data_IF_493958341076
#
_entry.id   IF_493958341076
#
_cell.length_a   1.000
_cell.length_b   1.000
_cell.length_c   1.000
_cell.angle_alpha   90.00
_cell.angle_beta   90.00
_cell.angle_gamma   90.00
#
_symmetry.space_group_name_H-M   'P 1'
#
loop_
_entity.id
_entity.type
_entity.pdbx_description
1 polymer ?
#
# COMPACT_ATOMS: atom_id res chain seq x y z
N UNK A 1 -54.72 -47.63 -20.03
CA UNK A 1 -53.49 -47.23 -19.41
C UNK A 1 -52.91 -46.07 -20.43
N UNK A 2 -52.27 -44.33 -19.78
CA UNK A 2 -51.99 -43.38 -19.87
C UNK A 2 -51.31 -42.67 -20.96
N UNK A 3 -51.91 -43.48 -22.47
CA UNK A 3 -50.46 -42.87 -23.28
C UNK A 3 -50.27 -41.40 -23.20
N UNK A 4 -51.69 -40.53 -23.24
CA UNK A 4 -51.10 -39.18 -22.95
C UNK A 4 -49.98 -38.66 -21.87
N UNK A 5 -50.20 -39.78 -21.39
CA UNK A 5 -49.38 -39.48 -19.64
C UNK A 5 -48.03 -39.63 -19.81
N UNK A 6 -48.11 -40.82 -20.78
CA UNK A 6 -46.70 -41.12 -20.98
C UNK A 6 -45.98 -41.11 -21.66
N UNK A 7 -46.46 -39.88 -23.27
CA UNK A 7 -46.02 -39.27 -23.90
C UNK A 7 -45.45 -37.90 -23.15
N UNK A 8 -46.14 -37.05 -21.85
CA UNK A 8 -45.86 -35.78 -21.56
C UNK A 8 -45.17 -36.01 -20.22
N UNK A 9 -44.68 -37.49 -19.88
CA UNK A 9 -43.35 -37.81 -19.16
C UNK A 9 -41.76 -38.33 -20.02
N UNK A 10 -42.70 -39.07 -21.38
CA UNK A 10 -41.30 -38.62 -22.25
C UNK A 10 -40.87 -37.35 -22.54
N UNK A 11 -41.79 -36.90 -22.87
CA UNK A 11 -41.25 -35.13 -23.55
C UNK A 11 -40.81 -34.39 -22.87
N UNK A 12 -41.01 -34.37 -21.60
CA UNK A 12 -40.54 -33.79 -20.30
C UNK A 12 -39.46 -34.49 -19.70
N UNK A 13 -39.08 -35.43 -20.38
CA UNK A 13 -37.83 -36.11 -19.74
C UNK A 13 -36.51 -36.07 -20.79
N UNK A 14 -36.64 -35.68 -22.33
CA UNK A 14 -36.19 -35.33 -23.18
C UNK A 14 -35.74 -33.82 -23.54
N UNK A 15 -36.69 -33.26 -22.83
CA UNK A 15 -36.51 -31.55 -22.91
C UNK A 15 -34.66 -31.24 -22.04
N UNK A 16 -33.94 -31.10 -22.70
CA UNK A 16 -32.62 -30.59 -22.67
C UNK A 16 -32.66 -29.69 -20.95
N UNK A 17 -32.72 -30.29 -20.40
CA UNK A 17 -32.51 -29.66 -18.50
C UNK A 17 -31.96 -28.00 -18.78
N UNK A 18 -32.87 -27.09 -19.00
CA UNK A 18 -32.35 -26.37 -18.60
C UNK A 18 -30.92 -25.45 -18.08
N UNK A 19 -30.03 -25.04 -18.64
CA UNK A 19 -28.84 -25.07 -18.19
C UNK A 19 -28.90 -24.16 -16.34
N UNK A 20 -29.55 -25.71 -15.29
CA UNK A 20 -29.30 -24.64 -14.20
C UNK A 20 -28.18 -24.18 -13.81
N UNK A 21 -28.33 -22.54 -13.67
CA UNK A 21 -27.33 -21.10 -13.08
C UNK A 21 -26.89 -22.16 -11.78
N UNK A 22 -25.98 -22.41 -11.42
CA UNK A 22 -25.40 -22.64 -10.41
C UNK A 22 -25.68 -21.89 -9.21
N UNK A 23 -25.79 -20.44 -9.82
CA UNK A 23 -26.25 -19.34 -9.03
C UNK A 23 -27.70 -18.43 -9.35
N UNK A 24 -28.17 -17.58 -8.54
CA UNK A 24 -29.50 -17.36 -9.18
C UNK A 24 -28.80 -15.42 -9.61
N UNK A 25 -28.17 -15.22 -8.25
CA UNK A 25 -27.46 -13.95 -8.43
C UNK A 25 -26.52 -13.87 -7.57
N UNK A 26 -25.44 -12.28 -8.44
CA UNK A 26 -24.08 -11.88 -7.89
C UNK A 26 -25.44 -10.40 -6.73
N UNK A 27 -24.36 -10.24 -5.63
CA UNK A 27 -24.62 -9.22 -5.17
C UNK A 27 -23.22 -8.39 -4.42
N UNK A 28 -23.38 -7.04 -4.34
CA UNK A 28 -22.22 -6.71 -3.48
C UNK A 28 -22.61 -6.25 -1.80
N UNK A 29 -21.98 -6.69 -0.78
CA UNK A 29 -22.67 -6.38 0.58
C UNK A 29 -21.35 -5.69 0.92
N UNK A 30 -21.43 -4.36 1.65
CA UNK A 30 -20.41 -4.35 2.05
C UNK A 30 -20.48 -4.10 3.74
N UNK A 31 -19.17 -4.06 4.65
CA UNK A 31 -19.52 -4.25 5.96
C UNK A 31 -18.46 -2.86 6.44
N UNK A 32 -18.74 -2.10 7.44
CA UNK A 32 -18.44 -0.98 7.84
C UNK A 32 -17.56 -1.38 8.87
N UNK A 33 -16.70 -0.49 9.00
CA UNK A 33 -15.72 -1.14 10.33
C UNK A 33 -15.88 -0.56 11.58
N UNK A 34 -15.81 -1.29 12.86
CA UNK A 34 -16.33 -1.17 13.78
C UNK A 34 -15.83 -0.06 15.12
N UNK A 35 -14.63 0.13 14.57
CA UNK A 35 -13.60 0.74 15.42
C UNK A 35 -13.29 2.28 15.21
N UNK A 36 -13.67 3.13 14.11
CA UNK A 36 -14.13 4.51 13.96
C UNK A 36 -14.75 5.18 15.00
N UNK A 37 -13.90 5.79 15.40
CA UNK A 37 -14.77 7.22 16.21
C UNK A 37 -14.77 9.03 15.17
N UNK A 38 -16.01 8.50 14.54
CA UNK A 38 -16.19 9.33 13.60
C UNK A 38 -15.44 9.33 11.95
N UNK A 39 -14.72 8.66 11.26
CA UNK A 39 -13.74 8.31 10.78
C UNK A 39 -12.62 8.70 11.47
N UNK A 40 -12.24 8.77 12.82
CA UNK A 40 -10.33 8.63 12.97
C UNK A 40 -10.79 7.37 13.39
N UNK A 41 -9.14 6.66 13.44
CA UNK A 41 -8.46 5.58 13.93
C UNK A 41 -7.44 5.56 14.44
N UNK A 42 -6.98 4.69 15.56
CA UNK A 42 -5.71 4.35 16.83
C UNK A 42 -5.12 3.21 16.17
N UNK A 43 -4.63 3.41 14.80
CA UNK A 43 -3.72 2.51 14.46
C UNK A 43 -4.53 1.14 13.83
N UNK A 44 -5.85 0.22 14.00
CA UNK A 44 -6.02 -0.31 13.61
C UNK A 44 -7.32 -0.25 13.43
N UNK A 45 -7.66 -1.02 12.52
CA UNK A 45 -9.21 -0.81 11.79
C UNK A 45 -10.06 -2.53 11.78
N UNK A 46 -11.07 -2.44 12.33
CA UNK A 46 -11.87 -3.99 12.15
C UNK A 46 -13.16 -4.26 11.60
N UNK A 47 -13.12 -4.84 10.61
CA UNK A 47 -14.42 -5.43 9.95
C UNK A 47 -14.91 -6.58 11.28
N UNK A 48 -16.64 -6.29 11.72
CA UNK A 48 -16.53 -7.64 11.92
C UNK A 48 -17.94 -8.43 11.19
N UNK A 49 -17.77 -9.68 10.85
CA UNK A 49 -18.67 -10.72 9.72
C UNK A 49 -19.31 -11.12 10.19
N UNK A 50 -20.14 -10.54 11.15
CA UNK A 50 -21.65 -10.90 11.66
C UNK A 50 -22.55 -10.86 10.43
N UNK A 51 -22.55 -9.65 9.94
CA UNK A 51 -23.33 -9.01 8.88
C UNK A 51 -23.55 -9.75 7.81
N UNK A 52 -22.37 -10.64 7.20
CA UNK A 52 -22.33 -11.69 6.00
C UNK A 52 -22.56 -13.19 6.24
N UNK A 53 -22.42 -13.31 7.71
CA UNK A 53 -22.84 -14.70 8.15
C UNK A 53 -24.13 -15.07 8.31
N UNK A 54 -25.00 -14.29 8.42
CA UNK A 54 -26.83 -14.54 8.38
C UNK A 54 -27.06 -14.26 7.10
N UNK A 55 -26.80 -14.52 5.72
CA UNK A 55 -27.12 -13.78 4.54
C UNK A 55 -27.54 -15.22 3.67
N UNK A 56 -27.12 -16.44 4.28
CA UNK A 56 -27.38 -17.77 3.75
C UNK A 56 -26.64 -17.33 2.32
N UNK A 57 -25.49 -17.10 2.12
CA UNK A 57 -25.27 -16.58 0.58
C UNK A 57 -23.12 -17.29 1.00
N UNK A 58 -23.07 -17.22 -0.29
CA UNK A 58 -21.67 -17.53 -0.56
C UNK A 58 -20.82 -16.53 -0.80
N UNK A 59 -19.43 -16.16 0.33
CA UNK A 59 -18.90 -15.49 -0.20
C UNK A 59 -17.62 -15.66 -1.02
N UNK A 60 -17.60 -14.84 -1.78
CA UNK A 60 -16.26 -14.91 -2.70
C UNK A 60 -15.40 -13.88 -2.29
N UNK A 61 -13.75 -14.08 -1.27
CA UNK A 61 -12.75 -13.82 -0.33
C UNK A 61 -12.09 -13.03 -1.80
N UNK A 62 -12.17 -13.40 -2.90
CA UNK A 62 -10.90 -13.32 -3.85
C UNK A 62 -11.82 -12.14 -4.46
N UNK A 63 -12.54 -11.43 -4.85
CA UNK A 63 -12.98 -10.51 -5.12
C UNK A 63 -13.25 -9.21 -3.98
N UNK A 64 -12.58 -9.47 -3.00
CA UNK A 64 -13.08 -8.74 -1.77
C UNK A 64 -12.52 -7.55 -1.74
N UNK A 65 -12.38 -6.55 -1.43
CA UNK A 65 -12.08 -5.00 -1.45
C UNK A 65 -11.91 -4.37 -0.37
N UNK A 66 -11.49 -3.58 0.38
CA UNK A 66 -11.10 -2.69 1.46
C UNK A 66 -10.93 -1.72 1.01
N UNK A 67 -11.91 -0.87 1.25
CA UNK A 67 -11.96 0.75 0.54
C UNK A 67 -11.23 1.26 2.03
N UNK A 68 -10.54 2.58 1.83
CA UNK A 68 -9.86 2.93 3.42
C UNK A 68 -10.18 4.79 2.80
N UNK A 69 -10.26 5.60 3.72
CA UNK A 69 -10.73 7.10 3.59
C UNK A 69 -9.10 7.35 4.00
N UNK A 70 -8.35 8.04 2.96
CA UNK A 70 -7.05 8.32 3.02
C UNK A 70 -6.98 10.16 3.14
N UNK A 71 -6.13 10.75 3.83
CA UNK A 71 -6.08 12.20 3.77
C UNK A 71 -4.45 12.27 4.43
N UNK A 72 -4.00 13.34 3.17
CA UNK A 72 -2.79 13.76 2.89
C UNK A 72 -2.59 14.59 3.42
N UNK A 73 -1.87 15.89 4.11
CA UNK A 73 -1.88 16.86 4.37
C UNK A 73 -0.72 17.57 4.43
N UNK A 74 -0.39 18.97 4.26
CA UNK A 74 0.81 19.86 4.33
C UNK A 74 0.52 21.01 4.95
N UNK A 75 0.54 21.38 6.65
CA UNK A 75 0.41 22.12 7.65
C UNK A 75 1.64 23.02 7.60
N UNK A 76 1.09 24.11 8.37
CA UNK A 76 2.13 25.29 8.45
C UNK A 76 2.32 24.33 9.91
N UNK A 77 3.80 24.16 10.27
CA UNK A 77 4.16 23.74 11.28
C UNK A 77 4.67 24.28 12.36
N UNK A 78 5.28 25.62 11.91
CA UNK A 78 5.67 26.75 12.40
C UNK A 78 5.02 27.57 13.28
N UNK A 79 5.58 28.24 14.47
CA UNK A 79 4.55 29.09 15.55
C UNK A 79 3.92 30.48 14.97
N UNK A 80 4.34 30.93 13.50
CA UNK A 80 3.87 32.13 13.29
C UNK A 80 3.41 31.92 12.14
N UNK A 81 2.35 32.85 11.59
CA UNK A 81 2.07 32.32 9.93
C UNK A 81 2.91 33.08 8.98
N UNK A 82 2.77 31.92 7.95
CA UNK A 82 3.37 32.03 6.73
C UNK A 82 2.98 31.99 5.15
N UNK A 83 3.39 33.21 4.73
CA UNK A 83 2.90 33.21 3.18
C UNK A 83 3.78 32.57 2.26
N UNK A 84 2.91 32.07 1.61
CA UNK A 84 3.65 31.39 0.58
C UNK A 84 4.38 32.11 -0.36
N UNK A 85 5.27 31.66 -1.23
CA UNK A 85 5.58 32.46 -2.28
C UNK A 85 5.43 31.52 -3.69
N UNK A 86 4.63 30.17 -3.73
CA UNK A 86 4.55 29.47 -4.67
C UNK A 86 3.94 28.79 -3.90
N UNK A 87 2.29 28.32 -5.04
CA UNK A 87 1.19 27.57 -4.67
C UNK A 87 1.94 26.19 -4.31
N UNK A 88 1.14 24.99 -3.43
CA UNK A 88 1.38 23.37 -3.98
C UNK A 88 0.52 22.89 -5.41
N UNK A 89 1.32 22.02 -5.63
CA UNK A 89 0.05 21.60 -7.20
C UNK A 89 -0.70 20.10 -6.68
N UNK A 90 -1.19 19.71 -6.90
CA UNK A 90 -2.38 18.56 -6.79
C UNK A 90 -1.49 17.01 -6.46
N UNK A 91 -0.26 17.07 -6.72
CA UNK A 91 0.73 15.87 -6.92
C UNK A 91 1.79 16.29 -5.70
N UNK A 92 1.63 17.39 -5.18
CA UNK A 92 2.82 17.84 -4.28
C UNK A 92 2.97 16.64 -3.23
N UNK A 93 1.99 15.86 -2.63
CA UNK A 93 1.96 14.61 -2.10
C UNK A 93 1.13 13.78 -3.31
N UNK A 94 1.80 12.53 -3.11
CA UNK A 94 1.45 11.22 -3.84
C UNK A 94 1.61 10.30 -3.08
N UNK A 95 0.49 9.02 -2.99
CA UNK A 95 1.09 8.02 -2.32
C UNK A 95 1.74 6.95 -2.75
N UNK A 96 2.37 6.15 -2.24
CA UNK A 96 3.81 5.56 -2.82
C UNK A 96 3.01 4.89 -3.63
N UNK A 97 3.57 3.79 -4.59
CA UNK A 97 3.12 2.55 -5.73
C UNK A 97 2.17 1.58 -5.09
N UNK A 98 1.01 1.30 -5.23
CA UNK A 98 -0.39 0.65 -4.51
C UNK A 98 -0.73 1.15 -3.72
N UNK A 99 -2.25 0.89 -3.65
CA UNK A 99 -3.04 1.34 -2.33
C UNK A 99 -2.55 0.63 -1.16
N UNK A 100 -2.16 -0.17 -1.39
CA UNK A 100 -1.88 -1.53 -0.26
C UNK A 100 -0.08 -0.82 0.86
N UNK A 101 0.44 0.71 0.29
CA UNK A 101 0.67 0.84 1.27
C UNK A 101 0.86 1.48 2.48
N UNK A 102 -0.75 1.91 2.59
CA UNK A 102 -1.29 2.18 3.68
C UNK A 102 -1.43 0.73 4.63
N UNK A 103 -1.20 -0.46 4.27
CA UNK A 103 -2.02 -1.46 4.64
C UNK A 103 -0.38 -2.33 5.41
N UNK A 104 0.23 -1.88 6.92
CA UNK A 104 1.04 -2.54 7.76
C UNK A 104 0.93 -4.23 7.52
N UNK A 105 -0.06 -4.54 8.19
CA UNK A 105 -0.40 -5.97 8.25
C UNK A 105 -1.53 -6.41 8.42
N UNK A 106 -2.27 -7.91 8.23
CA UNK A 106 -3.64 -8.12 8.68
C UNK A 106 -3.47 -9.33 9.23
N UNK A 107 -4.83 -9.59 9.94
CA UNK A 107 -5.17 -10.53 10.64
C UNK A 107 -6.51 -11.35 10.15
N UNK A 108 -6.51 -12.22 10.19
CA UNK A 108 -7.67 -12.92 10.16
C UNK A 108 -8.37 -13.94 11.03
N UNK A 109 -9.40 -13.91 11.49
CA UNK A 109 -9.95 -14.50 12.65
C UNK A 109 -11.69 -15.24 12.19
N UNK A 110 -11.29 -16.37 12.37
CA UNK A 110 -12.79 -16.93 11.65
C UNK A 110 -12.91 -18.25 12.83
N UNK A 111 -14.36 -18.19 12.92
CA UNK A 111 -14.75 -18.69 14.21
C UNK A 111 -13.73 -19.01 15.65
N UNK A 112 -13.27 -17.87 15.81
CA UNK A 112 -12.55 -17.60 17.23
C UNK A 112 -10.41 -18.26 17.24
N UNK A 113 -10.48 -18.78 15.84
CA UNK A 113 -9.12 -19.41 15.71
C UNK A 113 -8.80 -18.77 14.56
N UNK A 114 -7.55 -18.14 14.75
CA UNK A 114 -6.63 -16.67 14.17
C UNK A 114 -6.18 -17.68 12.79
N UNK A 115 -6.58 -17.72 11.44
CA UNK A 115 -6.47 -18.33 10.12
C UNK A 115 -5.15 -17.58 9.69
N UNK A 116 -5.11 -16.27 9.96
CA UNK A 116 -3.93 -15.95 9.83
C UNK A 116 -3.46 -14.56 10.66
N UNK A 117 -1.82 -15.48 10.94
CA UNK A 117 -1.29 -14.01 12.17
C UNK A 117 -1.05 -12.65 11.48
N UNK A 118 -1.03 -12.11 12.30
CA UNK A 118 -0.23 -10.59 12.03
C UNK A 118 1.02 -10.65 11.87
N UNK A 119 1.47 -10.34 10.36
CA UNK A 119 2.85 -9.93 9.88
C UNK A 119 2.70 -8.44 9.77
N UNK A 120 4.11 -8.09 10.18
CA UNK A 120 4.38 -6.46 9.50
C UNK A 120 4.76 -6.99 8.14
N UNK A 121 4.59 -5.55 7.12
CA UNK A 121 5.37 -5.38 5.99
C UNK A 121 4.53 -5.77 4.81
N UNK A 122 3.02 -6.32 5.20
CA UNK A 122 2.17 -6.70 4.15
C UNK A 122 2.58 -5.94 2.67
N UNK A 123 2.34 -4.62 3.07
CA UNK A 123 2.57 -3.75 1.83
C UNK A 123 3.69 -4.36 1.22
N UNK A 124 5.23 -4.54 1.60
CA UNK A 124 6.30 -4.82 1.17
C UNK A 124 6.24 -5.98 0.18
N UNK A 125 5.65 -7.59 1.24
CA UNK A 125 4.83 -8.79 0.34
C UNK A 125 4.01 -8.21 -1.30
N UNK A 126 2.71 -7.55 -0.78
CA UNK A 126 2.19 -7.53 -1.78
C UNK A 126 2.83 -6.41 -3.15
N UNK A 127 4.00 -5.64 -2.93
CA UNK A 127 4.80 -4.92 -4.21
C UNK A 127 5.45 -5.54 -4.83
N UNK A 128 6.48 -6.89 -3.68
CA UNK A 128 6.75 -7.88 -4.30
C UNK A 128 6.20 -8.64 -5.57
N UNK A 129 4.81 -9.28 -4.86
CA UNK A 129 4.01 -9.84 -5.61
C UNK A 129 3.45 -9.16 -7.27
N UNK A 130 3.23 -7.75 -7.11
CA UNK A 130 2.58 -6.99 -8.28
C UNK A 130 3.90 -7.07 -8.97
N UNK A 131 5.65 -7.02 -8.35
CA UNK A 131 6.26 -6.97 -9.32
C UNK A 131 6.66 -8.22 -9.87
N UNK A 132 6.20 -9.46 -9.40
CA UNK A 132 6.69 -10.65 -9.43
C UNK A 132 5.81 -11.98 -9.85
N UNK A 133 4.58 -11.79 -9.96
CA UNK A 133 3.75 -12.53 -10.28
C UNK A 133 2.40 -11.76 -11.08
N UNK A 134 2.37 -10.33 -11.58
CA UNK A 134 1.18 -9.58 -12.47
C UNK A 134 1.77 -9.74 -13.24
N UNK A 135 1.43 -10.43 -14.63
CA UNK A 135 1.65 -10.43 -16.09
C UNK A 135 0.39 -8.75 -16.70
N UNK A 136 0.49 -8.55 -17.66
CA UNK A 136 0.58 -7.41 -18.40
C UNK A 136 -0.94 -7.13 -18.58
N UNK A 137 -1.77 -7.98 -18.15
CA UNK A 137 -3.30 -8.03 -18.57
C UNK A 137 -3.75 -7.77 -16.75
N UNK A 138 -2.78 -8.57 -16.06
CA UNK A 138 -3.32 -8.68 -14.66
C UNK A 138 -2.70 -6.89 -14.41
N UNK A 139 -1.48 -6.55 -14.92
CA UNK A 139 -1.45 -4.99 -14.60
C UNK A 139 -2.59 -3.81 -15.29
N UNK A 140 -2.97 -3.85 -16.01
CA UNK A 140 -3.86 -3.42 -17.02
C UNK A 140 -5.30 -3.12 -16.33
N UNK A 141 -5.79 -4.46 -15.80
CA UNK A 141 -7.02 -4.90 -15.00
C UNK A 141 -7.14 -4.36 -13.68
N UNK A 142 -5.93 -4.63 -13.02
CA UNK A 142 -5.77 -4.43 -11.26
C UNK A 142 -5.05 -2.91 -10.92
N UNK A 143 -3.95 -2.76 -12.17
CA UNK A 143 -2.95 -1.29 -11.75
C UNK A 143 -3.71 -0.31 -11.60
N UNK A 144 -4.95 0.42 -11.97
CA UNK A 144 -5.78 1.31 -11.90
C UNK A 144 -6.59 1.14 -10.37
N UNK A 145 -6.73 0.26 -10.59
CA UNK A 145 -7.99 0.35 -8.75
C UNK A 145 -6.99 0.07 -7.92
N UNK A 146 -6.04 -0.49 -7.90
CA UNK A 146 -4.92 -0.61 -6.79
C UNK A 146 -3.91 0.79 -6.82
N UNK A 147 -4.07 1.45 -7.82
CA UNK A 147 -3.03 2.67 -8.07
C UNK A 147 -1.44 2.18 -7.63
N UNK A 148 -1.16 0.96 -8.55
CA UNK A 148 -0.10 0.62 -8.78
C UNK A 148 0.36 0.88 -10.38
N UNK A 149 1.72 1.18 -10.26
CA UNK A 149 2.07 1.49 -11.64
C UNK A 149 3.37 0.74 -11.88
N UNK A 150 4.21 -0.11 -13.16
CA UNK A 150 5.23 -0.46 -13.40
C UNK A 150 5.92 0.38 -13.58
N UNK A 151 7.43 0.37 -13.72
CA UNK A 151 8.27 1.61 -14.07
C UNK A 151 8.44 1.12 -15.80
N UNK A 152 8.52 2.46 -16.41
CA UNK A 152 8.39 2.89 -17.71
C UNK A 152 9.98 2.88 -17.96
N UNK A 153 9.93 2.49 -18.95
CA UNK A 153 11.88 2.86 -19.55
C UNK A 153 11.56 3.77 -19.75
N UNK A 154 12.67 5.11 -19.48
CA UNK A 154 12.67 6.15 -20.14
C UNK A 154 14.81 6.50 -20.33
N UNK A 155 14.51 6.83 -21.30
CA UNK A 155 15.63 7.12 -21.86
C UNK A 155 16.65 7.97 -20.91
N UNK A 156 18.01 7.48 -20.20
CA UNK A 156 19.03 8.13 -18.87
C UNK A 156 18.69 9.61 -19.10
N UNK A 157 19.41 10.77 -18.41
CA UNK A 157 19.41 11.88 -17.98
C UNK A 157 21.03 12.15 -18.31
N UNK A 158 20.66 12.69 -20.04
CA UNK A 158 22.21 13.46 -19.66
C UNK A 158 23.22 13.95 -18.72
N UNK A 159 24.72 13.11 -18.25
CA UNK A 159 25.55 13.56 -17.11
C UNK A 159 24.92 12.67 -15.76
N UNK A 160 23.59 11.74 -15.92
CA UNK A 160 24.29 10.69 -14.63
C UNK A 160 24.79 9.90 -15.04
N UNK A 161 25.29 9.15 -14.20
CA UNK A 161 26.10 7.78 -14.18
C UNK A 161 25.15 6.53 -14.23
N UNK A 162 25.41 6.06 -15.11
CA UNK A 162 24.60 4.58 -15.73
C UNK A 162 25.43 3.38 -15.76
N UNK A 163 26.23 3.54 -14.93
CA UNK A 163 27.25 2.07 -14.86
C UNK A 163 27.08 1.85 -13.17
N UNK A 164 26.57 0.76 -12.79
CA UNK A 164 26.45 0.54 -11.30
C UNK A 164 27.68 -0.21 -10.75
N UNK A 165 28.65 0.01 -11.37
CA UNK A 165 29.69 -1.08 -10.74
C UNK A 165 30.66 -0.14 -10.70
N UNK A 166 31.27 -0.21 -9.40
CA UNK A 166 32.11 0.77 -8.15
C UNK A 166 31.76 2.30 -8.33
N UNK A 167 30.64 2.57 -8.33
CA UNK A 167 29.91 4.18 -7.93
C UNK A 167 30.28 3.90 -6.43
N UNK A 168 30.85 5.34 -6.21
CA UNK A 168 30.91 5.80 -5.25
C UNK A 168 29.47 6.51 -4.53
N UNK A 169 29.10 5.72 -3.35
CA UNK A 169 27.36 6.51 -3.21
C UNK A 169 27.83 7.92 -2.88
N UNK A 170 28.82 8.76 -2.68
CA UNK A 170 28.93 10.41 -2.44
C UNK A 170 28.55 10.86 -3.84
N UNK A 171 28.72 9.89 -5.14
CA UNK A 171 27.84 10.52 -5.99
C UNK A 171 26.83 10.42 -6.35
N UNK A 172 25.80 9.60 -5.72
CA UNK A 172 24.37 9.66 -5.74
C UNK A 172 23.84 10.70 -4.71
N UNK A 173 24.81 11.20 -3.60
CA UNK A 173 24.17 12.14 -2.68
C UNK A 173 24.23 13.15 -2.65
N UNK A 174 25.80 13.58 -3.79
CA UNK A 174 25.45 15.31 -4.40
C UNK A 174 24.29 15.58 -5.43
N UNK A 175 23.37 16.75 -4.63
CA UNK A 175 21.89 17.57 -4.97
C UNK A 175 22.18 17.28 -6.34
N UNK A 176 22.93 17.83 -7.12
CA UNK A 176 22.31 17.34 -8.83
C UNK A 176 22.35 16.46 -9.37
N UNK A 177 22.41 14.96 -8.75
CA UNK A 177 22.38 13.55 -9.01
C UNK A 177 21.31 12.80 -8.22
N UNK A 178 21.13 13.29 -7.19
CA UNK A 178 20.29 12.62 -5.96
C UNK A 178 19.23 12.79 -6.30
N UNK A 179 18.54 14.16 -6.72
CA UNK A 179 16.86 14.39 -6.89
C UNK A 179 16.26 13.93 -8.26
N UNK A 180 17.36 13.07 -9.32
CA UNK A 180 17.03 12.68 -10.36
C UNK A 180 16.46 11.41 -10.79
N UNK A 181 17.15 10.32 -10.53
CA UNK A 181 16.96 8.85 -10.93
C UNK A 181 15.62 7.98 -10.12
N UNK A 182 15.45 8.19 -8.60
CA UNK A 182 14.39 7.64 -8.10
C UNK A 182 13.31 8.37 -8.83
N UNK A 183 12.99 9.33 -8.26
CA UNK A 183 11.73 10.45 -8.16
C UNK A 183 11.17 10.67 -9.82
N UNK A 184 11.87 10.64 -10.46
CA UNK A 184 11.63 11.40 -12.22
C UNK A 184 10.83 10.42 -12.93
N UNK A 185 10.39 8.54 -12.18
CA UNK A 185 9.86 7.92 -12.89
C UNK A 185 8.38 7.70 -12.21
N UNK A 186 7.91 8.53 -11.36
CA UNK A 186 6.26 8.44 -10.79
C UNK A 186 5.74 9.53 -10.99
N UNK A 187 6.19 11.04 -12.01
CA UNK A 187 5.21 11.57 -11.90
C UNK A 187 4.69 12.03 -13.11
N UNK A 188 4.52 10.74 -14.08
CA UNK A 188 3.93 11.35 -15.63
C UNK A 188 3.04 10.25 -15.76
N UNK A 189 2.93 9.28 -15.09
CA UNK A 189 1.23 8.18 -15.16
C UNK A 189 0.70 8.16 -14.20
N UNK A 190 -0.79 8.75 -14.45
CA UNK A 190 -1.80 8.80 -13.75
C UNK A 190 -2.12 7.49 -12.36
N UNK A 191 -1.20 7.48 -11.20
CA UNK A 191 -1.03 6.79 -10.36
C UNK A 191 -1.88 6.76 -9.34
N UNK A 192 -2.50 8.11 -9.04
CA UNK A 192 -4.00 8.44 -8.74
C UNK A 192 -3.80 9.59 -8.37
N UNK A 193 -5.22 9.98 -9.19
CA UNK A 193 -5.75 11.31 -9.13
C UNK A 193 -6.46 11.59 -8.07
N UNK A 194 -6.48 12.34 -7.14
CA UNK A 194 -7.38 11.97 -5.71
C UNK A 194 -8.57 12.95 -5.85
N UNK A 195 -9.38 12.00 -5.27
CA UNK A 195 -10.71 12.40 -5.04
C UNK A 195 -11.43 13.58 -5.10
N UNK A 196 -10.49 14.53 -3.98
CA UNK A 196 -11.06 15.67 -3.94
C UNK A 196 -9.89 16.38 -3.25
N UNK A 197 -9.13 17.74 -3.87
CA UNK A 197 -8.41 18.09 -3.51
C UNK A 197 -8.48 19.72 -3.05
N UNK A 198 -7.84 20.35 -2.36
CA UNK A 198 -7.76 22.23 -1.87
C UNK A 198 -6.63 22.34 -1.97
N UNK A 199 -6.47 23.42 -2.98
CA UNK A 199 -5.15 24.43 -2.94
C UNK A 199 -5.33 25.50 -2.17
N UNK A 200 -4.49 25.82 -1.59
CA UNK A 200 -4.62 27.61 -0.99
C UNK A 200 -3.33 28.36 -2.03
N UNK A 201 -4.36 28.99 -2.74
CA UNK A 201 -2.98 29.98 -3.71
C UNK A 201 -2.82 30.96 -2.44
N UNK A 202 -1.60 31.97 -2.92
CA UNK A 202 -0.50 33.14 -2.53
C UNK A 202 -1.44 34.03 -1.33
N UNK A 203 -1.63 32.98 0.24
CA UNK A 203 -2.61 33.80 1.05
C UNK A 203 -1.31 33.82 2.15
N UNK A 204 -1.01 34.30 3.33
CA UNK A 204 -0.78 34.35 4.82
C UNK A 204 -1.83 32.97 5.66
N UNK A 205 -0.99 31.72 5.68
CA UNK A 205 -1.62 30.89 6.64
C UNK A 205 -1.28 31.02 8.03
N UNK A 206 -2.08 30.75 9.05
CA UNK A 206 -2.10 30.79 10.40
C UNK A 206 -1.00 29.36 10.75
N UNK A 207 -0.67 29.57 11.76
CA UNK A 207 -0.54 28.00 12.17
C UNK A 207 -1.05 27.23 11.95
N UNK A 208 -0.80 25.97 11.88
CA UNK A 208 -1.57 24.42 11.50
C UNK A 208 -2.85 24.48 10.62
N UNK A 209 -3.18 25.23 9.64
CA UNK A 209 -4.00 25.70 8.62
C UNK A 209 -2.94 24.97 7.44
N UNK A 210 -3.59 23.95 6.50
CA UNK A 210 -2.90 23.66 5.75
C UNK A 210 -2.90 24.33 4.01
N UNK A 211 -1.70 23.97 4.27
CA UNK A 211 -0.78 24.15 2.65
C UNK A 211 -1.48 23.43 1.57
N UNK A 212 -1.82 22.49 1.85
CA UNK A 212 -1.88 21.23 1.06
C UNK A 212 -2.67 20.36 1.79
N UNK A 213 -3.57 19.94 1.24
CA UNK A 213 -5.01 18.75 1.16
C UNK A 213 -5.29 17.58 0.51
N UNK A 214 -5.39 16.82 0.30
CA UNK A 214 -5.65 15.70 -0.29
C UNK A 214 -6.53 14.41 -0.32
N UNK A 215 -7.78 14.36 0.03
CA UNK A 215 -8.35 13.43 0.14
C UNK A 215 -8.66 11.95 -1.15
N UNK A 216 -7.85 10.86 -0.66
CA UNK A 216 -7.88 9.68 -1.36
C UNK A 216 -8.79 8.71 -0.64
N UNK A 217 -9.36 7.79 -1.88
CA UNK A 217 -10.16 6.56 -1.40
C UNK A 217 -8.93 4.93 -2.26
N UNK A 218 -8.54 4.19 -1.04
CA UNK A 218 -7.53 3.76 -1.12
C UNK A 218 -8.65 2.01 -1.30
N UNK A 219 -8.39 1.73 -2.51
CA UNK A 219 -8.96 0.51 -2.91
C UNK A 219 -8.17 -0.78 -2.94
N UNK A 220 -8.48 -1.41 -2.03
CA UNK A 220 -7.43 -3.27 -1.68
C UNK A 220 -7.65 -4.19 -1.91
N UNK A 221 -7.56 -4.67 -2.65
CA UNK A 221 -8.06 -6.39 -3.13
C UNK A 221 -7.53 -6.94 -1.60
N UNK A 222 -8.74 -7.94 -1.09
CA UNK A 222 -7.76 -8.77 -0.09
C UNK A 222 -6.77 -10.31 -0.50
N UNK A 223 -6.78 -10.44 -1.68
CA UNK A 223 -5.81 -11.34 -2.09
C UNK A 223 -4.76 -10.80 -2.69
N UNK A 224 -4.78 -9.00 -2.89
CA UNK A 224 -3.37 -8.83 -2.98
C UNK A 224 -2.33 -8.68 -1.73
N UNK A 225 -2.75 -9.01 -0.79
CA UNK A 225 -2.08 -8.53 0.54
C UNK A 225 -2.09 -9.91 1.61
N UNK A 226 -3.05 -10.69 0.97
CA UNK A 226 -2.95 -11.75 1.79
C UNK A 226 -3.41 -13.62 1.22
N UNK A 227 -2.58 -14.61 0.78
CA UNK A 227 -2.30 -15.48 0.47
C UNK A 227 -3.67 -16.33 0.53
N UNK A 228 -3.98 -16.19 2.07
CA UNK A 228 -5.34 -16.80 2.25
C UNK A 228 -6.72 -16.27 1.44
N UNK A 229 -7.04 -15.18 1.71
CA UNK A 229 -8.55 -14.30 0.76
C UNK A 229 -7.99 -15.05 -0.65
N UNK A 230 -6.63 -15.40 -1.53
CA UNK A 230 -6.35 -15.69 -2.93
C UNK A 230 -6.91 -17.05 -3.04
N UNK A 231 -6.32 -17.87 -1.65
CA UNK A 231 -7.22 -19.23 -1.80
C UNK A 231 -8.10 -19.95 -1.37
N UNK A 232 -8.61 -19.23 -0.34
CA UNK A 232 -10.07 -19.60 0.24
C UNK A 232 -10.79 -19.78 -0.66
N UNK A 233 -11.80 -20.39 -0.82
CA UNK A 233 -12.68 -21.55 -1.23
C UNK A 233 -14.19 -19.81 -0.53
N UNK A 234 -15.06 -20.27 -1.88
CA UNK A 234 -16.34 -19.25 -0.87
C UNK A 234 -16.48 -20.32 0.03
N UNK A 235 -17.37 -18.98 0.87
CA UNK A 235 -18.02 -19.97 2.03
C UNK A 235 -19.54 -19.27 2.49
N UNK A 236 -19.83 -20.02 3.12
CA UNK A 236 -21.64 -19.62 3.91
C UNK A 236 -21.09 -19.25 4.80
N UNK A 237 -21.82 -18.41 5.75
CA UNK A 237 -22.18 -17.92 6.99
C UNK A 237 -20.78 -18.34 7.95
N UNK A 238 -19.79 -17.59 7.28
CA UNK A 238 -18.16 -16.94 8.06
C UNK A 238 -18.68 -15.72 8.85
N UNK A 239 -18.08 -16.38 10.14
CA UNK A 239 -17.75 -15.35 11.13
C UNK A 239 -16.54 -14.89 11.90
N UNK A 240 -16.57 -13.93 12.29
CA UNK A 240 -15.14 -13.77 12.90
C UNK A 240 -14.94 -12.15 12.71
N UNK A 241 -13.45 -11.89 12.49
CA UNK A 241 -13.35 -10.55 12.32
C UNK A 241 -11.85 -10.67 11.62
N UNK A 242 -11.46 -9.53 10.45
CA UNK A 242 -10.33 -9.36 10.47
C UNK A 242 -9.83 -7.89 10.56
N UNK A 243 -8.98 -8.01 11.21
CA UNK A 243 -8.16 -6.96 11.24
C UNK A 243 -7.02 -6.14 10.66
N UNK A 244 -6.85 -4.93 10.59
CA UNK A 244 -6.05 -4.30 9.21
C UNK A 244 -5.44 -3.37 10.25
N UNK A 245 -4.24 -3.01 10.59
CA UNK A 245 -3.04 -2.40 11.10
C UNK A 245 -2.80 -1.58 9.73
N UNK A 246 -2.58 -0.20 9.76
CA UNK A 246 -2.56 0.40 8.42
C UNK A 246 -1.04 1.42 8.88
N UNK A 247 -0.88 1.46 8.06
CA UNK A 247 0.63 2.52 7.80
C UNK A 247 0.11 3.95 8.19
N UNK A 248 0.84 4.74 8.89
CA UNK A 248 0.39 6.52 8.79
C UNK A 248 1.55 7.34 9.95
N UNK A 249 1.88 8.49 8.78
CA UNK A 249 3.22 9.03 9.22
C UNK A 249 2.90 10.51 9.33
N UNK A 250 3.74 11.45 9.98
CA UNK A 250 4.16 12.73 10.62
C UNK A 250 5.54 13.13 10.11
N UNK A 251 5.88 13.70 9.26
CA UNK A 251 7.29 14.45 8.73
C UNK A 251 7.51 15.80 8.88
N UNK A 252 8.57 16.34 9.69
CA UNK A 252 8.51 17.44 9.83
C UNK A 252 10.09 18.24 9.23
N UNK A 253 9.22 19.23 8.44
CA UNK A 253 10.55 19.59 7.45
C UNK A 253 11.15 21.21 7.65
N UNK A 254 12.30 21.56 7.77
CA UNK A 254 12.47 22.97 8.18
C UNK A 254 13.68 23.13 7.07
N UNK A 255 12.65 24.49 6.59
CA UNK A 255 14.20 25.05 5.56
C UNK A 255 14.62 26.10 5.73
N UNK A 256 16.07 26.34 4.85
CA UNK A 256 17.47 27.60 5.23
C UNK A 256 17.07 28.14 4.47
N UNK A 257 16.41 28.72 3.33
CA UNK A 257 16.43 29.27 2.43
C UNK A 257 15.03 29.46 1.71
N UNK A 258 14.56 30.65 1.37
CA UNK A 258 13.12 30.94 0.56
C UNK A 258 13.43 30.55 -0.99
N UNK A 259 12.23 29.40 -1.21
CA UNK A 259 12.42 28.90 -2.80
C UNK A 259 11.43 27.54 -2.61
N UNK A 260 11.56 27.15 -3.30
CA UNK A 260 10.91 25.64 -3.68
C UNK A 260 11.26 24.62 -2.66
N UNK A 261 10.23 24.04 -1.84
CA UNK A 261 10.76 22.70 -0.91
C UNK A 261 11.78 21.67 -1.64
N UNK A 262 13.07 21.84 -1.57
CA UNK A 262 13.30 20.46 -2.07
C UNK A 262 14.55 20.13 -1.60
N UNK A 263 15.71 19.40 -2.11
CA UNK A 263 16.97 19.03 -1.41
C UNK A 263 18.08 19.97 -0.99
N UNK A 264 18.05 21.14 -1.91
CA UNK A 264 18.63 21.84 -1.53
C UNK A 264 18.93 23.17 -0.61
N UNK A 265 17.26 23.18 -0.38
CA UNK A 265 16.67 24.08 0.57
C UNK A 265 16.51 23.30 1.40
N UNK A 266 16.04 22.24 2.08
CA UNK A 266 16.06 21.65 3.16
C UNK A 266 16.78 21.24 4.28
N UNK A 267 16.79 21.75 5.41
CA UNK A 267 17.64 21.78 6.48
C UNK A 267 17.59 20.67 7.22
N UNK A 268 16.51 20.04 7.84
CA UNK A 268 16.27 18.89 8.55
C UNK A 268 14.86 18.23 7.84
N UNK A 269 15.03 16.89 8.06
CA UNK A 269 13.73 16.10 8.09
C UNK A 269 13.88 15.10 9.01
N UNK A 270 12.97 15.32 9.92
CA UNK A 270 12.77 14.19 11.29
C UNK A 270 11.02 13.63 10.32
N UNK A 271 11.17 12.37 10.39
CA UNK A 271 10.23 11.34 10.19
C UNK A 271 9.76 10.65 11.37
N UNK A 272 8.28 10.75 11.74
CA UNK A 272 7.74 9.91 12.44
C UNK A 272 7.05 8.38 12.37
N UNK A 273 6.99 7.47 12.45
CA UNK A 273 5.64 6.74 12.12
C UNK A 273 4.27 6.80 13.13
N UNK A 274 3.81 7.21 12.80
CA UNK A 274 2.95 7.45 14.50
C UNK A 274 1.85 6.21 14.28
N UNK A 275 1.77 5.41 13.33
CA UNK A 275 1.01 3.79 13.14
C UNK A 275 1.64 3.36 12.40
N UNK A 276 2.07 1.64 12.55
CA UNK A 276 2.86 0.69 11.26
C UNK A 276 4.35 1.06 11.33
N UNK A 277 4.98 0.46 9.91
CA UNK A 277 6.38 0.68 9.85
C UNK A 277 6.85 1.05 8.27
N UNK A 278 5.71 1.61 7.71
CA UNK A 278 6.73 2.36 6.35
C UNK A 278 5.76 3.94 6.35
N UNK A 279 6.22 4.72 5.90
CA UNK A 279 5.68 5.83 5.20
C UNK A 279 4.78 5.93 4.31
N UNK A 280 3.51 5.24 3.89
CA UNK A 280 2.86 5.27 2.69
C UNK A 280 3.24 6.28 1.39
N UNK A 281 3.48 7.13 1.63
CA UNK A 281 3.52 8.75 0.68
C UNK A 281 5.06 9.30 0.06
N UNK A 282 4.93 9.72 -1.13
CA UNK A 282 6.30 10.35 -1.80
C UNK A 282 5.65 12.00 -1.86
N UNK A 283 6.64 12.54 -1.36
CA UNK A 283 7.12 13.94 -1.72
C UNK A 283 7.39 13.95 -3.50
N UNK A 284 6.90 14.93 -3.73
CA UNK A 284 7.03 14.93 -5.40
C UNK A 284 7.68 16.52 -5.48
N UNK A 285 9.16 16.26 -5.36
CA UNK A 285 10.10 17.30 -6.23
C UNK A 285 10.00 18.24 -7.74
N UNK A 286 9.04 17.75 -7.68
CA UNK A 286 8.81 18.03 -9.53
C UNK A 286 7.50 18.44 -10.24
N UNK A 287 6.59 18.55 -9.28
CA UNK A 287 4.84 18.63 -9.04
C UNK A 287 4.21 19.64 -9.66
N UNK A 288 4.96 21.18 -10.54
CA UNK A 288 4.56 21.36 -11.31
C UNK A 288 5.00 21.64 -12.55
N UNK A 289 6.12 20.27 -12.90
CA UNK A 289 7.05 20.45 -13.80
C UNK A 289 5.96 20.26 -15.25
N UNK A 290 5.86 20.86 -16.74
CA UNK A 290 5.53 20.49 -17.82
C UNK A 290 6.71 19.91 -18.88
N UNK A 291 7.72 19.95 -18.23
CA UNK A 291 9.03 19.95 -19.35
C UNK A 291 10.34 19.57 -18.52
N UNK A 292 10.60 18.64 -19.52
CA UNK A 292 12.02 17.90 -18.71
C UNK A 292 13.10 18.11 -18.30
N UNK A 293 13.08 19.53 -17.36
CA UNK A 293 14.19 19.95 -17.47
C UNK A 293 14.95 19.36 -15.34
N UNK A 294 14.10 19.06 -15.09
CA UNK A 294 14.40 18.36 -13.72
C UNK A 294 14.83 19.10 -12.79
N UNK A 295 14.39 20.35 -12.57
CA UNK A 295 14.61 21.39 -12.04
C UNK A 295 13.21 21.49 -10.71
N UNK A 296 13.75 21.02 -9.40
CA UNK A 296 12.67 21.22 -8.57
C UNK A 296 11.61 22.29 -8.48
N UNK A 297 10.24 21.88 -8.51
CA UNK A 297 8.51 22.81 -8.41
C UNK A 297 8.32 22.41 -7.47
N UNK A 298 7.27 23.16 -7.51
CA UNK A 298 6.13 23.48 -6.75
C UNK A 298 5.93 24.21 -5.34
N UNK A 299 5.29 23.43 -3.89
CA UNK A 299 5.33 24.04 -2.96
C UNK A 299 6.20 25.07 -2.49
N UNK A 300 6.86 26.30 -2.65
CA UNK A 300 7.77 27.39 -2.47
C UNK A 300 7.20 28.23 -1.04
N UNK A 301 8.31 28.60 0.17
CA UNK A 301 8.07 29.11 1.33
C UNK A 301 9.33 29.50 1.67
N UNK A 302 9.39 30.85 2.16
CA UNK A 302 10.23 31.52 3.32
C UNK A 302 11.14 30.61 3.83
N UNK A 303 12.64 31.39 3.83
CA UNK A 303 13.49 30.86 4.47
C UNK A 303 13.42 30.08 6.34
N UNK A 304 13.73 29.24 6.79
CA UNK A 304 13.35 28.63 8.18
C UNK A 304 12.17 28.60 8.16
N UNK A 305 10.94 28.36 7.29
CA UNK A 305 9.75 28.02 7.32
C UNK A 305 9.48 26.16 7.92
N UNK A 306 9.01 25.94 8.98
CA UNK A 306 8.36 24.64 9.49
C UNK A 306 7.06 24.01 8.88
N UNK A 307 7.29 22.92 7.95
CA UNK A 307 6.30 22.00 7.50
C UNK A 307 6.02 20.92 8.25
N UNK A 308 4.24 20.53 8.40
CA UNK A 308 4.33 19.37 9.08
C UNK A 308 3.39 18.71 8.11
N UNK A 309 4.14 17.43 7.54
CA UNK A 309 3.50 16.53 6.60
C UNK A 309 2.71 15.53 7.15
N UNK A 310 1.66 15.24 6.52
CA UNK A 310 0.95 13.84 7.46
C UNK A 310 0.22 13.24 6.61
N UNK A 311 0.25 11.74 6.62
CA UNK A 311 -0.52 10.85 5.98
C UNK A 311 -1.01 10.17 6.64
N UNK A 312 -2.65 9.83 6.53
CA UNK A 312 -3.36 8.76 7.27
C UNK A 312 -4.35 8.35 7.04
N UNK A 313 -4.95 7.08 7.46
CA UNK A 313 -6.19 6.49 7.17
C UNK A 313 -7.07 7.89 7.99
N UNK A 314 -7.69 8.16 7.74
CA UNK A 314 -8.78 9.63 8.11
C UNK A 314 -9.98 10.04 7.32
N UNK A 315 -10.98 9.76 7.57
CA UNK A 315 -12.29 10.43 7.07
C UNK A 315 -12.85 11.56 7.58
N UNK A 316 -11.56 12.29 7.99
CA UNK A 316 -12.52 13.39 8.37
C UNK A 316 -12.05 14.57 7.74
N UNK A 317 -12.86 15.43 7.51
CA UNK A 317 -12.94 16.45 7.38
C UNK A 317 -11.85 17.62 7.66
N UNK A 318 -10.96 18.45 6.40
CA UNK A 318 -9.70 19.31 7.17
C UNK A 318 -10.71 20.37 7.36
N UNK A 319 -10.54 20.71 8.80
CA UNK A 319 -10.61 22.29 8.59
C UNK A 319 -10.19 23.48 8.57
N UNK A 320 -10.96 24.48 8.09
CA UNK A 320 -10.34 25.84 7.32
C UNK A 320 -10.50 25.56 5.90
N UNK A 321 -10.45 23.87 5.03
CA UNK A 321 -10.60 23.70 3.77
C UNK A 321 -11.95 23.82 3.08
N UNK A 322 -13.50 23.90 3.89
CA UNK A 322 -14.30 23.31 3.54
C UNK A 322 -14.32 22.49 2.13
N UNK A 323 -12.55 21.19 2.19
CA UNK A 323 -13.53 19.78 1.45
C UNK A 323 -12.87 19.03 2.81
N UNK A 324 -14.05 17.66 2.19
CA UNK A 324 -14.70 16.63 2.78
C UNK A 324 -14.07 15.40 2.15
N UNK A 325 -14.27 13.82 2.69
CA UNK A 325 -13.42 13.33 1.52
C UNK A 325 -15.13 12.58 1.13
N UNK A 326 -14.79 11.89 0.28
CA UNK A 326 -16.00 10.89 -0.68
C UNK A 326 -16.87 10.08 0.72
N UNK A 327 -16.00 9.59 1.32
CA UNK A 327 -16.33 8.28 2.49
C UNK A 327 -15.77 8.93 4.04
N UNK A 328 -16.29 8.86 4.96
CA UNK A 328 -16.02 9.05 6.25
C UNK A 328 -15.67 7.60 6.54
N UNK A 329 -15.86 6.58 7.10
CA UNK A 329 -15.64 5.07 7.55
C UNK A 329 -15.01 4.10 6.27
N UNK A 330 -13.94 3.50 6.85
CA UNK A 330 -13.50 2.31 6.20
C UNK A 330 -14.74 1.81 5.57
N UNK A 331 -14.59 0.45 4.54
CA UNK A 331 -15.26 -0.47 4.73
C UNK A 331 -14.75 -1.70 3.95
N UNK A 332 -15.48 -3.01 4.21
CA UNK A 332 -14.78 -4.14 3.75
C UNK A 332 -16.28 -4.40 2.54
N UNK A 333 -15.67 -4.04 1.59
CA UNK A 333 -16.85 -5.14 -0.16
C UNK A 333 -16.88 -6.22 -0.10
N UNK A 334 -17.34 -6.83 -0.39
CA UNK A 334 -17.27 -8.19 -1.07
C UNK A 334 -18.70 -8.96 -1.64
N UNK A 335 -18.53 -9.63 -2.73
CA UNK A 335 -19.38 -10.05 -3.93
C UNK A 335 -19.95 -11.59 -3.11
N UNK A 336 -21.48 -11.84 -2.83
CA UNK A 336 -22.11 -12.74 -2.34
C UNK A 336 -22.92 -13.55 -3.48
N UNK A 337 -23.25 -14.55 -3.67
CA UNK A 337 -23.95 -15.52 -4.04
C UNK A 337 -25.07 -15.99 -3.82
N UNK A 338 -26.00 -16.61 -4.84
CA UNK A 338 -26.88 -17.08 -4.16
C UNK A 338 -27.09 -18.19 -4.55
N UNK A 339 -26.94 -19.38 -4.08
CA UNK A 339 -26.67 -20.69 -4.67
C UNK A 339 -28.59 -21.12 -5.08
N UNK A 340 -28.73 -21.68 -6.07
CA UNK A 340 -29.96 -22.90 -6.54
C UNK A 340 -29.45 -23.75 -5.57
N UNK A 341 -31.12 -24.49 -5.03
CA UNK A 341 -30.97 -25.49 -3.98
C UNK A 341 -30.39 -26.47 -4.42
N UNK A 342 -30.35 -27.30 -5.66
CA UNK A 342 -29.19 -28.30 -6.28
C UNK A 342 -27.74 -27.86 -5.80
N UNK A 343 -27.41 -26.75 -6.58
CA UNK A 343 -25.96 -26.09 -5.89
C UNK A 343 -25.77 -26.43 -4.56
N UNK A 344 -26.45 -25.37 -4.15
CA UNK A 344 -26.21 -25.32 -2.30
C UNK A 344 -25.96 -26.85 -1.62
N UNK A 345 -26.70 -28.08 -1.46
CA UNK A 345 -25.95 -29.50 -1.24
C UNK A 345 -24.87 -29.52 -1.80
N UNK A 346 -24.71 -29.17 -3.02
CA UNK A 346 -23.66 -29.78 -4.05
C UNK A 346 -22.34 -29.28 -3.26
N UNK A 347 -22.53 -27.70 -3.05
CA UNK A 347 -21.36 -26.87 -2.31
C UNK A 347 -21.22 -26.92 -1.03
N UNK A 348 -21.98 -27.36 -0.34
CA UNK A 348 -22.07 -27.33 1.05
C UNK A 348 -21.18 -29.23 1.60
N UNK A 349 -19.75 -29.18 1.55
CA UNK A 349 -18.85 -29.95 1.34
C UNK A 349 -18.12 -29.35 2.45
N UNK A 350 -17.06 -30.08 3.06
CA UNK A 350 -15.90 -30.01 4.05
C UNK A 350 -14.59 -29.92 2.97
N UNK A 351 -14.22 -28.87 2.68
CA UNK A 351 -13.33 -28.79 2.24
C UNK A 351 -11.79 -28.29 2.86
N UNK A 352 -10.62 -28.91 2.73
CA UNK A 352 -9.32 -28.35 3.05
C UNK A 352 -8.75 -27.74 1.85
N UNK A 353 -7.55 -26.73 2.10
CA UNK A 353 -6.95 -26.09 0.91
C UNK A 353 -5.87 -25.59 2.16
N UNK A 354 -5.01 -25.03 1.19
CA UNK A 354 -3.56 -25.05 1.73
C UNK A 354 -2.91 -23.51 1.06
N UNK A 355 -2.47 -22.23 2.51
CA UNK A 355 -2.00 -21.29 2.07
C UNK A 355 -0.77 -21.13 2.44
N UNK A 356 -0.19 -19.79 1.82
CA UNK A 356 1.27 -19.67 2.38
C UNK A 356 0.93 -18.68 3.83
N UNK A 357 1.36 -19.43 4.96
CA UNK A 357 2.23 -17.89 5.72
C UNK A 357 3.19 -17.50 6.22
N UNK A 358 3.58 -16.35 5.90
CA UNK A 358 4.55 -15.77 5.82
C UNK A 358 5.05 -15.21 7.45
N UNK A 359 6.42 -15.23 7.76
CA UNK A 359 6.96 -14.83 8.62
C UNK A 359 8.22 -13.62 8.25
N UNK A 360 8.30 -12.35 8.93
CA UNK A 360 8.57 -11.70 8.91
C UNK A 360 9.64 -11.25 10.06
N UNK A 361 11.06 -11.20 9.42
CA UNK A 361 12.29 -10.98 10.69
C UNK A 361 13.23 -9.98 9.66
N UNK A 362 13.61 -8.89 10.29
CA UNK A 362 14.85 -7.86 10.58
C UNK A 362 16.17 -8.49 10.98
N UNK A 363 17.26 -8.04 10.05
CA UNK A 363 18.84 -7.96 11.02
C UNK A 363 19.64 -7.17 10.32
N UNK A 364 20.36 -6.90 10.54
CA UNK A 364 21.52 -5.73 10.02
C UNK A 364 22.65 -6.35 9.70
N UNK A 365 23.49 -6.12 8.80
CA UNK A 365 24.50 -6.58 8.54
C UNK A 365 25.91 -5.12 8.12
N UNK A 366 26.88 -5.14 9.16
CA UNK A 366 27.54 -3.68 8.56
C UNK A 366 28.31 -4.41 7.72
N UNK A 367 28.88 -3.38 6.56
CA UNK A 367 29.66 -2.92 5.41
C UNK A 367 30.96 -3.53 5.09
N UNK A 368 31.00 -4.78 4.36
CA UNK A 368 32.03 -5.67 4.36
C UNK A 368 32.48 -6.44 5.10
N UNK A 369 31.37 -7.22 5.94
CA UNK A 369 31.42 -8.22 7.00
C UNK A 369 30.92 -9.14 6.92
N UNK A 370 31.37 -10.75 6.91
CA UNK A 370 30.37 -12.07 6.73
C UNK A 370 29.48 -11.83 8.19
N UNK A 371 28.52 -12.37 8.26
CA UNK A 371 27.47 -12.58 8.94
C UNK A 371 26.68 -14.28 8.76
N UNK A 372 26.31 -14.71 9.81
CA UNK A 372 25.82 -15.92 9.86
C UNK A 372 24.89 -15.32 10.58
N UNK A 373 23.07 -16.13 10.36
CA UNK A 373 22.21 -15.68 11.18
C UNK A 373 20.90 -16.68 10.65
N UNK A 374 20.53 -17.24 12.25
CA UNK A 374 19.22 -18.22 12.32
C UNK A 374 18.19 -17.67 11.84
N UNK A 375 17.79 -17.68 10.91
CA UNK A 375 15.95 -16.51 10.62
C UNK A 375 14.74 -17.42 11.65
N UNK A 376 14.85 -18.49 11.80
CA UNK A 376 14.25 -19.16 13.06
C UNK A 376 14.60 -20.69 12.94
N UNK A 377 14.05 -21.40 13.48
CA UNK A 377 14.12 -22.70 13.76
C UNK A 377 12.41 -23.05 13.73
N UNK A 378 11.10 -22.39 13.96
CA UNK A 378 10.00 -23.07 13.90
C UNK A 378 9.52 -22.86 12.40
N UNK A 379 9.78 -22.43 11.76
CA UNK A 379 9.06 -22.62 10.23
C UNK A 379 9.24 -24.35 9.84
N UNK A 380 8.51 -24.93 9.83
CA UNK A 380 7.73 -26.05 9.22
C UNK A 380 7.67 -25.85 7.47
N UNK A 381 8.66 -26.47 6.91
CA UNK A 381 8.89 -26.73 5.16
C UNK A 381 8.93 -25.71 4.84
N UNK A 382 9.66 -24.85 4.57
CA UNK A 382 9.60 -23.52 4.35
C UNK A 382 9.80 -23.45 2.72
N UNK A 383 9.02 -22.84 2.01
CA UNK A 383 8.88 -22.70 0.98
C UNK A 383 9.52 -21.39 -0.24
N UNK A 384 9.49 -20.75 0.40
CA UNK A 384 10.14 -19.17 -0.29
C UNK A 384 10.73 -19.02 0.95
N UNK A 385 11.97 -17.73 0.39
CA UNK A 385 12.86 -17.08 0.95
C UNK A 385 12.53 -15.74 0.24
N UNK A 386 12.54 -14.47 0.62
CA UNK A 386 12.46 -13.04 0.24
C UNK A 386 13.28 -12.22 1.18
N UNK A 387 14.44 -11.44 0.20
CA UNK A 387 15.19 -11.07 0.87
C UNK A 387 15.03 -9.60 0.51
N UNK A 388 15.38 -8.35 0.99
CA UNK A 388 15.08 -7.15 0.49
C UNK A 388 16.08 -6.10 1.19
N UNK A 389 17.00 -6.28 0.64
CA UNK A 389 18.41 -5.13 0.67
C UNK A 389 18.15 -3.72 1.23
N UNK A 390 18.41 -3.30 2.20
CA UNK A 390 17.92 -1.47 2.32
C UNK A 390 18.94 -0.91 3.41
N UNK A 391 19.48 0.62 2.61
CA UNK A 391 20.77 1.15 3.45
C UNK A 391 20.19 1.55 5.03
N UNK A 392 20.68 1.36 5.60
CA UNK A 392 20.27 1.77 6.78
C UNK A 392 21.56 2.88 7.62
N UNK A 393 22.76 2.98 6.79
CA UNK A 393 23.70 4.43 7.11
C UNK A 393 23.52 5.04 5.91
N UNK A 394 23.87 6.44 6.06
CA UNK A 394 24.03 7.36 5.58
C UNK A 394 25.52 7.42 5.27
N UNK A 395 26.63 6.86 5.82
CA UNK A 395 28.44 7.28 5.36
C UNK A 395 28.32 5.65 4.54
N UNK A 396 28.99 5.92 3.42
CA UNK A 396 29.85 4.96 3.14
C UNK A 396 30.55 3.73 3.86
N UNK A 397 30.56 2.81 3.53
CA UNK A 397 31.24 2.10 4.36
C UNK A 397 31.59 2.28 6.08
N UNK A 398 31.11 3.27 6.70
CA UNK A 398 30.87 3.17 7.79
C UNK A 398 30.69 1.91 8.42
N UNK A 399 31.25 2.20 9.80
CA UNK A 399 31.06 0.96 10.97
C UNK A 399 30.10 1.52 11.78
N UNK A 400 29.88 2.69 12.21
CA UNK A 400 29.07 3.36 12.96
C UNK A 400 27.99 2.44 13.07
N UNK A 401 26.74 2.82 14.06
CA UNK A 401 25.65 1.76 14.27
C UNK A 401 24.49 1.94 12.99
N UNK A 402 24.27 0.78 12.44
CA UNK A 402 23.50 0.35 11.76
C UNK A 402 21.44 0.69 12.33
N UNK A 403 21.01 1.85 11.31
CA UNK A 403 19.80 2.67 11.34
C UNK A 403 19.19 4.02 12.06
N UNK A 404 20.67 4.79 11.35
CA UNK A 404 20.83 5.94 11.25
C UNK A 404 19.66 6.90 10.18
N UNK A 405 19.35 5.62 9.32
CA UNK A 405 18.30 6.29 8.16
C UNK A 405 17.61 4.67 8.17
N UNK A 406 16.34 4.87 7.96
CA UNK A 406 15.45 4.13 7.44
C UNK A 406 14.59 4.26 6.32
N UNK A 407 14.98 3.87 5.22
CA UNK A 407 14.03 4.35 4.02
C UNK A 407 12.67 4.05 3.69
N UNK A 408 12.43 2.78 4.48
CA UNK A 408 10.98 2.38 4.35
C UNK A 408 10.21 3.67 5.47
N UNK A 409 10.37 4.50 6.46
CA UNK A 409 10.12 5.73 6.62
C UNK A 409 10.03 6.84 6.58
N UNK A 410 11.13 7.25 5.59
CA UNK A 410 11.01 8.35 4.32
C UNK A 410 9.90 8.76 3.21
N UNK A 411 9.41 9.88 3.28
CA UNK A 411 8.40 10.12 2.11
C UNK A 411 9.65 10.55 0.94
N UNK A 412 10.84 10.43 1.35
CA UNK A 412 11.73 11.21 0.04
C UNK A 412 12.34 9.66 -0.76
N UNK A 413 11.82 8.27 0.16
CA UNK A 413 12.31 7.34 -0.86
C UNK A 413 11.03 6.50 -1.25
N UNK A 414 11.70 6.34 -2.61
CA UNK A 414 10.71 4.72 -3.29
C UNK A 414 10.63 3.67 -2.81
N UNK A 415 11.32 3.54 -1.45
CA UNK A 415 10.91 1.99 -0.84
C UNK A 415 10.24 1.78 -0.25
N UNK A 416 8.59 0.46 0.10
CA UNK A 416 9.34 -0.14 -0.65
C UNK A 416 8.91 -0.44 -2.29
N UNK A 417 8.40 0.41 -3.12
CA UNK A 417 8.30 -0.10 -4.72
C UNK A 417 9.64 -0.32 -5.56
N UNK A 418 10.99 -0.08 -4.78
CA UNK A 418 12.31 -0.28 -5.14
C UNK A 418 12.94 -0.83 -4.03
N UNK A 419 14.21 -1.64 -4.63
CA UNK A 419 15.51 -1.46 -3.38
C UNK A 419 16.24 -0.44 -3.24
N UNK A 420 17.05 -0.57 -2.36
CA UNK A 420 18.76 0.47 -2.20
C UNK A 420 19.29 0.22 -3.37
N UNK A 421 19.28 1.68 -3.78
CA UNK A 421 21.15 1.32 -4.80
C UNK A 421 22.28 0.73 -3.99
N UNK A 422 22.82 -0.09 -4.08
CA UNK A 422 23.97 -0.55 -3.68
C UNK A 422 24.17 -0.94 -2.47
N UNK A 423 23.18 -1.64 -2.33
CA UNK A 423 22.74 -2.32 -0.76
C UNK A 423 22.66 -3.48 -1.39
N UNK A 424 24.03 -4.27 -1.78
CA UNK A 424 23.93 -6.14 -1.85
C UNK A 424 24.58 -6.94 -1.11
N UNK A 425 24.12 -8.21 -1.41
CA UNK A 425 24.74 -9.28 -0.27
C UNK A 425 25.47 -10.21 -1.40
N UNK A 426 26.99 -10.44 -1.20
CA UNK A 426 27.78 -10.94 -2.02
C UNK A 426 27.92 -12.39 -1.18
N UNK A 427 28.40 -13.33 -1.84
CA UNK A 427 28.31 -14.98 -1.55
C UNK A 427 26.93 -15.66 -0.75
N UNK A 428 25.84 -15.08 -0.81
CA UNK A 428 24.61 -15.56 0.19
C UNK A 428 24.69 -17.33 0.14
N UNK A 429 24.97 -17.78 1.34
CA UNK A 429 24.67 -19.53 1.66
C UNK A 429 22.91 -18.97 2.10
N UNK A 430 22.13 -20.27 1.88
CA UNK A 430 21.24 -20.52 2.80
C UNK A 430 21.21 -21.84 3.07
N UNK A 431 20.99 -21.91 4.34
CA UNK A 431 21.01 -23.54 4.80
C UNK A 431 19.30 -23.85 5.29
N UNK A 432 18.74 -24.86 4.94
CA UNK A 432 17.71 -25.59 5.82
C UNK A 432 18.01 -26.98 6.58
N UNK A 433 17.85 -26.60 7.47
CA UNK A 433 17.87 -27.98 8.45
C UNK A 433 19.32 -28.44 8.12
N UNK A 434 20.23 -27.25 8.07
CA UNK A 434 21.65 -27.83 7.87
C UNK A 434 22.25 -28.06 6.76
N UNK A 435 21.54 -28.36 5.95
CA UNK A 435 21.16 -28.91 4.34
C UNK A 435 21.12 -27.20 3.71
N UNK A 436 22.58 -27.04 2.62
CA UNK A 436 22.61 -25.74 1.69
C UNK A 436 21.66 -26.13 0.39
N UNK A 437 21.04 -24.62 0.14
CA UNK A 437 20.00 -25.17 -0.67
C UNK A 437 20.61 -24.26 -1.99
#
# INVERSE_FOLDING_TARGET
MSTASDISAFEHSVEPAPAETLFRDKKWTYIQDSTSNTGQYAGQIQFNLSTISSQAAFVNWEEAVIELPIKLQILNGGGSSVTLTAACTVDQLVPKAGAWQFVDSVQVVVDGVTVQTNQVHENVNATFKALTEWDYNSYIKRGPTSNFALDEFRLPIPGTVQNLDNITTSSYINGTVAASLPMILWGQRQISKPYRNLKYTLRLLALLLPFYVAHYLACIKLSDISDYFKKCPMQKNTKGFIYINYNSSSTTITTNATGTVAATNITTINNNMDFGNTCPILWNDLSAITTNSGAATGLAVPASTTLLVTADVNGTATSGSGISPSQTISRLLVSTYSPNPSADNALIQKKTFRYFERVTNKFTVLANQSFTWTVTNGIANPKKLIMQPVITNVTPGSSSLPDVINPFRSPFSTIPATTSPFAALRNLQVTVGKVPI
#
